data_IF_350293147964
#
_entry.id   IF_350293147964
#
_cell.length_a   1.000
_cell.length_b   1.000
_cell.length_c   1.000
_cell.angle_alpha   90.00
_cell.angle_beta   90.00
_cell.angle_gamma   90.00
#
_symmetry.space_group_name_H-M   'P 1'
#
loop_
_entity.id
_entity.type
_entity.pdbx_description
1 polymer ?
#
# COMPACT_ATOMS: atom_id res chain seq x y z
N UNK A 1 -9.64 19.41 5.72
CA UNK A 1 -7.89 18.43 6.42
C UNK A 1 -6.83 18.89 5.11
N UNK A 2 -5.80 18.63 5.03
CA UNK A 2 -5.25 19.21 4.26
C UNK A 2 -4.80 17.77 3.22
N UNK A 3 -4.45 18.04 1.79
CA UNK A 3 -4.54 17.24 1.56
C UNK A 3 -3.53 16.60 1.40
N UNK A 4 -3.68 14.82 1.44
CA UNK A 4 -2.23 14.09 1.95
C UNK A 4 -1.26 14.55 0.75
N UNK A 5 0.19 14.74 1.09
CA UNK A 5 0.75 14.50 -0.26
C UNK A 5 0.92 12.87 -0.89
N UNK A 6 1.16 13.32 -1.77
CA UNK A 6 1.02 11.71 -3.28
C UNK A 6 1.96 10.52 -1.87
N UNK A 7 3.21 10.94 -1.54
CA UNK A 7 3.98 10.19 -0.56
C UNK A 7 3.01 9.67 0.14
N UNK A 8 2.40 11.01 1.42
CA UNK A 8 1.74 10.21 2.52
C UNK A 8 0.71 9.08 2.76
N UNK A 9 0.04 9.47 1.19
CA UNK A 9 -1.13 8.27 0.55
C UNK A 9 -0.09 7.11 0.42
N UNK A 10 0.55 7.39 -0.23
CA UNK A 10 1.15 6.07 -0.31
C UNK A 10 1.86 5.19 0.82
N UNK A 11 2.20 5.65 1.68
CA UNK A 11 3.03 5.35 2.94
C UNK A 11 1.50 5.14 3.58
N UNK A 12 0.82 5.87 3.57
CA UNK A 12 -0.72 5.12 4.82
C UNK A 12 -1.19 3.75 3.87
N UNK A 13 -1.34 3.75 2.68
CA UNK A 13 -1.86 2.58 2.03
C UNK A 13 -1.17 1.22 1.82
N UNK A 14 0.38 1.39 1.69
CA UNK A 14 1.30 0.51 2.16
C UNK A 14 1.23 -0.25 3.72
N UNK A 15 1.03 0.61 4.56
CA UNK A 15 1.37 0.63 5.96
C UNK A 15 -0.45 -0.33 6.37
N UNK A 16 -1.12 -0.11 5.69
CA UNK A 16 -3.09 -0.35 5.59
C UNK A 16 -2.19 -2.32 5.50
N UNK A 17 -1.77 -2.49 3.97
CA UNK A 17 -1.71 -3.40 3.56
C UNK A 17 -1.14 -4.53 4.36
N UNK A 18 -0.18 -4.21 5.05
CA UNK A 18 0.81 -4.70 5.52
C UNK A 18 0.18 -5.10 7.01
N UNK A 19 -0.67 -4.22 7.51
CA UNK A 19 -1.33 -4.67 8.69
C UNK A 19 -2.31 -5.76 8.44
N UNK A 20 -3.07 -5.32 7.51
CA UNK A 20 -4.15 -7.01 6.56
C UNK A 20 -3.17 -8.13 6.60
N UNK A 21 -2.30 -8.14 6.12
CA UNK A 21 -1.14 -9.48 5.82
C UNK A 21 -0.80 -9.76 6.74
N UNK A 22 -0.32 -9.18 8.00
CA UNK A 22 0.45 -9.38 9.50
C UNK A 22 -1.13 -9.97 10.43
N UNK A 23 -2.07 -9.06 9.97
CA UNK A 23 -3.42 -9.79 10.51
C UNK A 23 -4.11 -11.16 10.21
N UNK A 24 -3.91 -11.02 8.82
CA UNK A 24 -4.52 -12.84 8.19
C UNK A 24 -3.30 -13.70 8.72
N UNK A 25 -1.95 -13.31 8.67
CA UNK A 25 -1.20 -14.52 9.28
C UNK A 25 -1.23 -14.82 10.41
N UNK A 26 -1.28 -13.82 11.50
CA UNK A 26 -1.19 -14.15 12.66
C UNK A 26 -2.61 -15.18 13.65
N UNK A 27 -3.86 -14.79 12.43
CA UNK A 27 -4.79 -15.63 13.15
C UNK A 27 -5.29 -16.80 12.12
N UNK A 28 -4.66 -16.99 11.23
CA UNK A 28 -5.04 -18.21 10.07
C UNK A 28 -6.25 -17.98 9.47
N UNK A 29 -5.85 -16.60 9.13
CA UNK A 29 -7.50 -16.31 8.17
C UNK A 29 -6.77 -16.11 6.58
N UNK A 30 -7.53 -16.76 6.05
CA UNK A 30 -7.43 -16.40 4.32
C UNK A 30 -7.55 -14.92 4.07
N UNK A 31 -7.15 -13.91 2.89
CA UNK A 31 -7.66 -13.01 2.58
C UNK A 31 -8.43 -13.59 1.11
N UNK A 32 -9.91 -13.04 1.04
CA UNK A 32 -10.26 -13.12 -0.61
C UNK A 32 -9.44 -12.86 -1.94
N UNK A 33 -10.00 -13.18 -2.53
CA UNK A 33 -9.41 -12.80 -4.59
C UNK A 33 -9.65 -11.64 -4.21
N UNK A 34 -10.42 -10.63 -3.72
CA UNK A 34 -10.47 -9.11 -3.60
C UNK A 34 -9.55 -8.38 -2.82
N UNK A 35 -9.49 -9.04 -1.73
CA UNK A 35 -8.80 -8.56 -0.95
C UNK A 35 -7.39 -8.90 -1.12
N UNK A 36 -7.23 -9.39 -1.93
CA UNK A 36 -5.45 -9.52 -2.18
C UNK A 36 -5.34 -8.91 -3.39
N UNK A 37 -6.38 -8.68 -4.48
CA UNK A 37 -6.53 -7.97 -5.48
C UNK A 37 -6.21 -6.19 -5.43
N UNK A 38 -7.04 -5.86 -4.77
CA UNK A 38 -6.48 -4.32 -3.25
C UNK A 38 -5.92 -4.27 -3.31
N UNK A 39 -4.87 -5.24 -2.21
CA UNK A 39 -3.41 -5.38 -1.56
C UNK A 39 -2.84 -5.11 -2.98
N UNK A 40 -2.72 -5.70 -3.79
CA UNK A 40 -1.71 -5.42 -5.35
C UNK A 40 -1.68 -4.32 -5.65
N UNK A 41 -3.30 -3.54 -5.76
CA UNK A 41 -3.60 -2.59 -6.30
C UNK A 41 -2.51 -1.43 -5.88
N UNK A 42 -2.75 -1.42 -4.50
CA UNK A 42 -2.37 -0.68 -3.47
C UNK A 42 -0.65 -0.49 -3.31
N UNK A 43 -0.55 -1.94 -3.34
CA UNK A 43 1.43 -1.82 -3.63
C UNK A 43 1.89 -1.82 -4.87
N UNK A 44 1.70 -1.56 -5.57
CA UNK A 44 1.79 -1.46 -7.33
C UNK A 44 2.05 -0.04 -6.93
N UNK A 45 0.52 0.55 -7.14
CA UNK A 45 0.56 2.00 -7.07
C UNK A 45 1.86 2.64 -6.10
N UNK A 46 1.94 2.30 -4.89
CA UNK A 46 2.92 3.18 -3.54
C UNK A 46 4.09 3.04 -4.17
N UNK A 47 4.59 1.49 -4.97
CA UNK A 47 5.75 1.81 -5.51
C UNK A 47 5.90 2.46 -6.58
N UNK A 48 4.97 2.26 -7.37
CA UNK A 48 5.12 3.61 -8.86
C UNK A 48 5.16 5.75 -7.84
N UNK A 49 4.61 5.54 -7.08
CA UNK A 49 4.66 6.79 -7.07
C UNK A 49 6.28 7.09 -5.94
N UNK A 50 6.59 6.18 -5.62
CA UNK A 50 8.15 6.32 -4.81
C UNK A 50 9.46 6.32 -5.94
N UNK A 51 9.02 4.87 -6.76
CA UNK A 51 10.11 5.26 -7.90
C UNK A 51 10.25 6.99 -8.58
N UNK A 52 8.97 7.23 -9.08
CA UNK A 52 8.30 8.95 -9.38
C UNK A 52 9.30 9.92 -8.54
N UNK A 53 9.17 10.06 -7.13
CA UNK A 53 9.76 11.07 -6.01
C UNK A 53 11.15 10.22 -6.58
N UNK A 54 11.48 9.39 -6.59
CA UNK A 54 13.28 9.21 -6.65
C UNK A 54 13.59 9.85 -8.28
N UNK A 55 13.07 9.64 -9.31
CA UNK A 55 13.50 9.92 -10.50
C UNK A 55 13.37 11.52 -10.54
N UNK A 56 12.17 12.35 -9.76
CA UNK A 56 12.31 13.78 -9.63
C UNK A 56 13.29 14.44 -8.68
N UNK A 57 14.32 13.61 -7.69
CA UNK A 57 14.68 13.91 -7.02
C UNK A 57 16.76 13.71 -7.61
N UNK A 58 16.53 13.25 -8.68
CA UNK A 58 17.98 13.06 -10.12
C UNK A 58 18.53 14.12 -10.65
#
# INVERSE_FOLDING_TARGET
MPELSRRDWATMNLKEVQRQLLKAASFGKALSPEQLENAAGKIGEGLRIFLEEMDQTG
#
